data_IF_370199127367
#
_entry.id   IF_370199127367
#
_cell.length_a   1.000
_cell.length_b   1.000
_cell.length_c   1.000
_cell.angle_alpha   90.00
_cell.angle_beta   90.00
_cell.angle_gamma   90.00
#
_symmetry.space_group_name_H-M   'P 1'
#
loop_
_entity.id
_entity.type
_entity.pdbx_description
1 polymer ?
#
# COMPACT_ATOMS: atom_id res chain seq x y z
N UNK A 1 8.56 -1.37 20.23
CA UNK A 1 10.02 -1.38 19.62
C UNK A 1 9.51 -0.59 17.60
N UNK A 2 10.31 0.00 17.47
CA UNK A 2 9.87 0.04 15.77
C UNK A 2 11.31 -0.36 14.62
N UNK A 3 10.60 -2.07 14.90
CA UNK A 3 11.36 -2.73 14.11
C UNK A 3 11.68 -2.33 12.23
N UNK A 4 11.13 -1.99 11.89
CA UNK A 4 10.54 -1.35 10.37
C UNK A 4 12.28 -1.24 10.11
N UNK A 5 12.68 -0.25 10.68
CA UNK A 5 13.81 0.09 9.94
C UNK A 5 15.26 -1.15 9.92
N UNK A 6 15.21 -1.59 11.12
CA UNK A 6 16.71 -3.08 10.83
C UNK A 6 15.92 -4.44 10.04
N UNK A 7 14.34 -4.44 10.02
CA UNK A 7 14.17 -5.38 9.44
C UNK A 7 14.08 -4.99 7.79
N UNK A 8 13.81 -3.69 7.81
CA UNK A 8 14.27 -3.80 6.12
C UNK A 8 15.38 -3.15 5.72
N UNK A 9 16.75 -2.89 6.49
CA UNK A 9 17.95 -2.86 6.12
C UNK A 9 18.16 -4.67 6.02
N UNK A 10 17.73 -5.17 6.45
CA UNK A 10 18.23 -7.41 6.10
C UNK A 10 16.95 -7.59 5.13
N UNK A 11 16.24 -7.20 4.66
CA UNK A 11 15.29 -7.68 4.18
C UNK A 11 14.88 -7.05 2.32
N UNK A 12 15.45 -5.50 2.87
CA UNK A 12 15.39 -4.78 1.15
C UNK A 12 16.24 -5.36 0.07
N UNK A 13 17.94 -5.60 0.89
CA UNK A 13 18.41 -5.89 -0.31
C UNK A 13 18.38 -7.52 -0.92
N UNK A 14 18.35 -8.26 -0.34
CA UNK A 14 17.90 -9.13 -1.16
C UNK A 14 16.75 -9.22 -1.94
N UNK A 15 15.57 -9.04 -1.77
CA UNK A 15 14.60 -8.81 -2.64
C UNK A 15 14.80 -8.13 -3.71
N UNK A 16 15.59 -6.91 -3.98
CA UNK A 16 16.17 -5.99 -4.71
C UNK A 16 16.76 -6.75 -5.57
N UNK A 17 17.61 -7.97 -5.16
CA UNK A 17 18.98 -8.79 -5.66
C UNK A 17 18.36 -9.83 -6.79
N UNK A 18 17.75 -10.26 -5.69
CA UNK A 18 16.89 -11.46 -6.11
C UNK A 18 15.86 -11.45 -7.60
N UNK A 19 14.95 -10.41 -7.19
CA UNK A 19 13.81 -10.19 -8.17
C UNK A 19 14.39 -9.03 -9.11
N UNK A 20 15.55 -8.11 -9.18
CA UNK A 20 15.90 -7.48 -9.60
C UNK A 20 15.06 -6.16 -9.93
N UNK A 21 14.74 -5.73 -8.57
CA UNK A 21 13.41 -4.74 -7.85
C UNK A 21 14.20 -3.19 -8.93
N UNK A 22 13.34 -2.84 -9.95
CA UNK A 22 13.85 -1.41 -10.36
C UNK A 22 12.56 -0.67 -9.79
N UNK A 23 12.93 0.70 -9.38
CA UNK A 23 12.38 1.55 -8.59
C UNK A 23 12.89 3.29 -9.40
N UNK A 24 11.37 3.36 -10.08
CA UNK A 24 11.03 4.89 -10.70
C UNK A 24 10.50 5.86 -9.57
N UNK A 25 10.65 6.92 -9.79
CA UNK A 25 10.21 8.09 -9.10
C UNK A 25 10.28 8.02 -7.53
N UNK A 26 11.10 7.47 -6.81
CA UNK A 26 11.44 7.67 -5.64
C UNK A 26 11.62 9.04 -4.89
N UNK A 27 11.84 9.63 -6.10
CA UNK A 27 11.78 11.53 -5.51
C UNK A 27 10.83 12.04 -4.86
N UNK A 28 9.46 11.08 -5.81
CA UNK A 28 8.26 11.83 -5.37
C UNK A 28 7.74 11.55 -4.06
N UNK A 29 8.15 10.45 -3.46
CA UNK A 29 7.53 10.23 -2.05
C UNK A 29 7.90 11.30 -0.86
N UNK A 30 6.78 11.80 -0.16
CA UNK A 30 6.52 13.30 0.70
C UNK A 30 7.33 12.66 1.78
N UNK A 31 8.15 13.52 2.37
CA UNK A 31 9.10 13.68 3.92
C UNK A 31 7.64 13.22 4.72
N UNK A 32 6.13 14.08 4.76
CA UNK A 32 4.92 14.14 5.42
C UNK A 32 4.30 13.25 5.35
N UNK A 33 2.97 13.35 5.94
CA UNK A 33 2.02 12.45 6.17
C UNK A 33 1.76 11.93 4.88
N UNK A 34 1.58 10.65 4.24
CA UNK A 34 1.17 10.27 2.58
C UNK A 34 0.04 9.20 2.53
N UNK A 35 -0.45 8.76 1.94
CA UNK A 35 -1.41 7.38 1.81
C UNK A 35 -0.67 7.34 0.29
N UNK A 36 -0.19 6.14 0.54
CA UNK A 36 0.94 5.52 -0.38
C UNK A 36 -0.67 4.38 -1.18
N UNK A 37 -0.92 4.81 -2.43
CA UNK A 37 -2.04 3.35 -3.23
C UNK A 37 -1.23 3.05 -4.20
N UNK A 38 -0.99 1.51 -4.30
CA UNK A 38 -0.76 0.38 -5.29
C UNK A 38 -1.76 -0.53 -5.63
N UNK A 39 -1.56 -1.16 -7.08
CA UNK A 39 -2.36 -2.19 -7.14
C UNK A 39 -2.08 -3.47 -6.57
N UNK A 40 -2.52 -4.50 -6.17
CA UNK A 40 -2.34 -5.42 -5.77
C UNK A 40 -2.85 -7.02 -6.31
N UNK A 41 -1.88 -7.48 -7.43
CA UNK A 41 -1.91 -8.38 -8.07
C UNK A 41 -1.48 -9.78 -7.85
N UNK A 42 -0.39 -9.31 -6.17
CA UNK A 42 0.41 -10.30 -5.88
C UNK A 42 0.36 -10.67 -4.22
N UNK A 43 0.50 -11.18 -3.31
CA UNK A 43 0.76 -11.25 -1.92
C UNK A 43 2.22 -10.91 -1.95
N UNK A 44 2.80 -10.67 -2.90
CA UNK A 44 4.33 -10.26 -2.37
C UNK A 44 4.36 -9.08 -2.91
N UNK A 45 3.61 -7.97 -3.01
CA UNK A 45 3.17 -6.59 -3.28
C UNK A 45 3.73 -5.98 -1.99
N UNK A 46 3.40 -6.27 -0.83
CA UNK A 46 3.67 -5.28 0.25
C UNK A 46 5.27 -5.40 0.57
N UNK A 47 6.25 -6.42 0.30
CA UNK A 47 7.44 -6.79 0.59
C UNK A 47 7.84 -5.45 -0.53
N UNK A 48 7.78 -5.56 -1.88
CA UNK A 48 8.22 -5.58 -2.91
C UNK A 48 8.19 -3.73 -2.75
N UNK A 49 7.03 -2.97 -2.39
CA UNK A 49 6.60 -2.32 -1.96
C UNK A 49 7.52 -1.27 -0.93
N UNK A 50 7.90 -1.82 0.33
CA UNK A 50 8.73 -1.94 1.03
C UNK A 50 9.63 -1.86 1.08
N UNK A 51 10.43 -2.56 0.09
CA UNK A 51 11.76 -2.71 -0.13
C UNK A 51 11.93 -0.97 -1.31
N UNK A 52 10.75 -1.16 -2.03
CA UNK A 52 11.29 0.25 -2.91
C UNK A 52 11.15 1.17 -1.97
N UNK A 53 10.36 1.72 -1.13
CA UNK A 53 10.34 2.46 -0.19
C UNK A 53 11.04 3.45 0.92
N UNK A 54 12.18 4.09 0.86
CA UNK A 54 12.73 4.51 1.87
C UNK A 54 12.43 5.09 3.10
N UNK A 55 11.13 5.02 3.38
CA UNK A 55 10.72 5.49 4.43
C UNK A 55 9.71 4.64 5.23
N UNK A 56 9.49 4.19 6.60
CA UNK A 56 8.41 3.45 6.84
C UNK A 56 7.50 3.41 6.81
N UNK A 57 6.35 2.56 6.40
CA UNK A 57 5.33 2.02 5.49
C UNK A 57 4.54 1.16 6.75
N UNK A 58 3.33 1.81 6.50
CA UNK A 58 2.21 1.27 7.84
C UNK A 58 0.82 0.37 6.14
N UNK A 59 1.06 -0.85 6.89
CA UNK A 59 -0.31 -1.61 5.92
C UNK A 59 -1.16 -1.85 6.75
N UNK A 60 -2.25 -1.61 6.08
CA UNK A 60 -3.71 -1.96 6.18
C UNK A 60 -3.57 -3.86 5.85
N UNK A 61 -3.92 -4.40 7.17
CA UNK A 61 -3.97 -6.14 7.00
C UNK A 61 -4.73 -6.64 7.65
N UNK A 62 -5.54 -7.68 7.41
CA UNK A 62 -6.58 -8.39 8.06
C UNK A 62 -6.55 -8.72 9.44
N UNK A 63 -7.42 -8.55 10.55
CA UNK A 63 -7.37 -8.38 11.78
C UNK A 63 -6.83 -9.75 12.39
N UNK A 64 -7.53 -10.96 11.30
CA UNK A 64 -7.17 -12.38 11.54
C UNK A 64 -5.70 -12.83 11.48
N UNK A 65 -4.92 -12.43 10.89
CA UNK A 65 -3.83 -12.54 10.72
C UNK A 65 -3.30 -12.25 12.15
N UNK A 66 -3.75 -11.43 13.14
CA UNK A 66 -3.11 -11.49 14.75
C UNK A 66 -3.71 -12.59 15.48
N UNK A 67 -4.20 -13.84 14.41
CA UNK A 67 -4.82 -14.56 15.50
C UNK A 67 -3.59 -16.01 15.59
N UNK A 68 -2.64 -15.65 14.60
CA UNK A 68 -1.25 -16.24 14.21
C UNK A 68 -0.19 -15.40 15.72
N UNK A 69 0.20 -15.78 16.55
CA UNK A 69 0.80 -15.14 16.95
C UNK A 69 2.25 -14.09 16.58
N UNK A 70 2.62 -15.53 16.11
CA UNK A 70 3.91 -14.65 15.27
C UNK A 70 3.88 -13.76 14.10
N UNK A 71 3.17 -13.92 13.04
CA UNK A 71 2.62 -12.84 12.13
C UNK A 71 2.08 -11.50 12.64
N UNK A 72 1.13 -12.15 14.02
CA UNK A 72 0.80 -10.87 14.94
C UNK A 72 2.11 -9.99 15.29
N UNK A 73 3.00 -10.59 15.61
CA UNK A 73 4.27 -10.00 16.25
C UNK A 73 5.00 -9.07 15.04
N UNK A 74 5.32 -10.02 14.40
CA UNK A 74 5.77 -9.39 13.02
C UNK A 74 4.77 -8.50 12.13
N UNK A 75 3.91 -8.48 12.17
CA UNK A 75 2.84 -7.15 11.52
C UNK A 75 3.03 -6.09 13.32
N UNK A 76 2.71 -6.17 13.86
CA UNK A 76 2.96 -5.08 15.00
C UNK A 76 4.13 -4.48 15.26
N UNK A 77 5.56 -5.18 14.39
CA UNK A 77 6.85 -4.41 14.53
C UNK A 77 7.09 -3.82 13.16
N UNK A 78 6.15 -4.19 12.13
CA UNK A 78 6.22 -3.37 10.85
C UNK A 78 5.32 -2.47 10.79
N UNK A 79 4.61 -2.15 12.16
CA UNK A 79 3.30 -0.81 12.13
C UNK A 79 1.96 -1.54 11.52
N UNK A 80 1.83 -2.83 11.49
CA UNK A 80 0.28 -2.99 10.59
C UNK A 80 -0.73 -2.26 11.44
N UNK A 81 -1.45 -2.21 10.67
CA UNK A 81 -2.97 -1.53 11.11
C UNK A 81 -3.97 -2.92 10.81
N UNK A 82 -4.47 -3.30 11.85
CA UNK A 82 -5.77 -4.49 11.96
C UNK A 82 -6.71 -4.18 10.99
N UNK A 83 -7.58 -4.16 10.09
CA UNK A 83 -8.88 -3.80 9.68
C UNK A 83 -9.84 -5.21 9.72
N UNK A 84 -10.95 -5.25 9.66
CA UNK A 84 -12.31 -5.74 9.63
C UNK A 84 -12.78 -5.42 8.25
N UNK A 85 -12.54 -5.97 7.28
CA UNK A 85 -13.46 -5.46 5.73
C UNK A 85 -14.57 -6.09 5.76
N UNK A 86 -15.29 -6.98 6.73
CA UNK A 86 -16.82 -7.14 6.90
C UNK A 86 -17.76 -5.96 7.19
N UNK A 87 -16.90 -5.31 8.09
CA UNK A 87 -18.24 -3.85 8.78
C UNK A 87 -16.93 -2.81 8.44
N UNK A 88 -17.42 -1.73 7.60
CA UNK A 88 -16.73 -0.73 7.72
C UNK A 88 -15.94 -0.25 9.27
N UNK A 89 -14.93 -0.36 8.98
CA UNK A 89 -14.27 -0.29 10.08
C UNK A 89 -13.95 1.04 10.58
N UNK A 90 -14.54 1.78 11.39
CA UNK A 90 -14.48 3.10 12.59
C UNK A 90 -13.00 3.40 12.44
N UNK A 91 -13.04 2.02 13.20
CA UNK A 91 -11.48 1.91 14.49
C UNK A 91 -10.20 1.87 13.45
N UNK A 92 -10.45 1.25 12.67
CA UNK A 92 -8.99 1.50 11.49
C UNK A 92 -9.15 2.30 10.45
N UNK A 93 -10.11 3.55 10.63
CA UNK A 93 -10.12 4.31 9.66
C UNK A 93 -9.83 5.07 10.54
N UNK A 94 -10.22 5.55 11.95
CA UNK A 94 -9.32 6.41 13.03
C UNK A 94 -8.06 6.15 13.23
N UNK A 95 -7.33 5.15 13.50
CA UNK A 95 -6.23 4.48 13.59
C UNK A 95 -5.02 4.99 12.16
N UNK A 96 -5.99 4.99 11.17
CA UNK A 96 -5.14 5.70 10.12
C UNK A 96 -4.57 7.28 9.84
N UNK A 97 -6.17 7.56 10.34
CA UNK A 97 -6.08 8.85 10.52
C UNK A 97 -5.44 9.56 11.38
N UNK A 98 -5.17 8.80 13.00
CA UNK A 98 -4.15 9.18 13.74
C UNK A 98 -2.64 9.28 13.19
N UNK A 99 -2.74 7.83 12.67
CA UNK A 99 -1.41 7.56 12.23
C UNK A 99 -0.53 8.62 10.89
N UNK A 100 -1.30 9.26 10.35
CA UNK A 100 -1.11 10.37 9.31
C UNK A 100 -0.76 11.58 10.04
N UNK A 101 -1.78 11.88 11.26
CA UNK A 101 -1.61 12.98 11.45
C UNK A 101 -0.26 13.34 12.40
N UNK A 102 0.39 11.72 12.71
CA UNK A 102 1.84 11.83 13.38
C UNK A 102 3.03 11.80 12.00
N UNK A 103 2.47 11.89 10.80
CA UNK A 103 3.36 12.17 9.61
C UNK A 103 3.64 11.21 9.16
N UNK A 104 3.10 9.65 9.47
CA UNK A 104 3.02 8.34 8.90
C UNK A 104 2.91 7.70 7.27
N UNK A 105 3.43 7.47 6.41
CA UNK A 105 3.03 6.81 4.97
C UNK A 105 2.19 5.53 5.36
N UNK A 106 1.08 5.55 4.64
CA UNK A 106 0.04 4.33 5.21
C UNK A 106 -0.03 3.96 3.40
N UNK A 107 0.27 2.97 3.81
CA UNK A 107 0.18 1.92 2.15
C UNK A 107 -1.52 0.88 2.23
N UNK A 108 -1.68 1.54 0.96
CA UNK A 108 -3.49 0.79 1.06
C UNK A 108 -3.24 0.27 -0.62
N UNK A 109 -4.10 -1.39 -0.65
CA UNK A 109 -4.06 -1.96 -1.96
C UNK A 109 -6.04 -1.73 -2.26
N UNK A 110 -6.67 -0.58 -2.93
CA UNK A 110 -7.72 -0.58 -3.03
C UNK A 110 -8.62 -1.18 -3.42
N UNK A 111 -8.01 -2.37 -4.29
CA UNK A 111 -8.41 -3.87 -4.69
C UNK A 111 -8.79 -4.43 -3.28
N UNK A 112 -8.54 -4.70 -2.49
CA UNK A 112 -8.53 -5.16 -1.29
C UNK A 112 -8.38 -6.75 -1.22
N UNK A 113 -7.98 -7.53 -1.92
CA UNK A 113 -7.29 -9.11 -2.04
C UNK A 113 -6.65 -9.21 -3.50
N UNK A 114 -6.27 -10.11 -3.55
CA UNK A 114 -5.43 -10.55 -4.55
C UNK A 114 -6.13 -11.92 -5.09
N UNK A 115 -6.85 -12.36 -4.54
CA UNK A 115 -7.93 -13.12 -5.12
C UNK A 115 -9.59 -12.45 -5.72
N UNK A 116 -9.22 -12.10 -6.76
CA UNK A 116 -10.75 -11.73 -7.89
C UNK A 116 -10.35 -11.13 -9.09
N UNK A 117 -11.59 -10.86 -10.03
CA UNK A 117 -11.00 -10.39 -11.47
C UNK A 117 -10.29 -9.25 -11.39
N UNK A 118 -9.17 -9.24 -12.23
CA UNK A 118 -8.54 -7.85 -12.20
C UNK A 118 -8.99 -6.49 -12.67
N UNK A 119 -10.13 -6.51 -13.19
CA UNK A 119 -11.02 -5.14 -13.29
C UNK A 119 -11.69 -5.08 -12.42
N UNK A 120 -11.62 -5.56 -11.07
CA UNK A 120 -12.70 -5.35 -9.97
C UNK A 120 -12.77 -3.51 -9.92
N UNK A 121 -13.79 -3.50 -9.12
CA UNK A 121 -13.79 -2.00 -8.68
C UNK A 121 -13.26 -1.26 -7.26
N UNK A 122 -12.11 -0.72 -7.35
CA UNK A 122 -11.74 0.29 -6.63
C UNK A 122 -12.23 0.35 -5.06
N UNK A 123 -11.76 0.07 -3.96
CA UNK A 123 -12.69 0.66 -2.44
C UNK A 123 -12.70 2.50 -2.65
N UNK A 124 -13.58 3.11 -1.83
CA UNK A 124 -12.82 4.29 -1.75
C UNK A 124 -12.61 4.38 -0.28
N UNK A 125 -11.88 3.59 0.09
CA UNK A 125 -11.78 3.97 1.83
C UNK A 125 -9.82 4.91 1.51
N UNK A 126 -9.28 5.04 0.69
CA UNK A 126 -7.62 5.56 0.50
C UNK A 126 -8.55 7.07 0.07
N UNK A 127 -9.16 7.20 -0.95
CA UNK A 127 -10.20 8.60 -0.72
C UNK A 127 -11.05 9.65 0.04
N UNK A 128 -11.23 8.67 0.63
CA UNK A 128 -12.42 8.91 2.39
C UNK A 128 -11.39 9.60 2.90
N UNK A 129 -10.19 8.84 3.53
CA UNK A 129 -9.22 8.87 4.39
C UNK A 129 -8.50 10.33 3.82
N UNK A 130 -7.84 10.48 2.44
CA UNK A 130 -7.42 11.40 1.86
C UNK A 130 -8.29 12.85 2.16
N UNK A 131 -9.33 12.80 1.74
CA UNK A 131 -10.15 13.91 2.22
C UNK A 131 -10.68 14.30 3.38
N UNK A 132 -10.60 13.25 4.04
CA UNK A 132 -10.86 13.29 5.58
C UNK A 132 -9.65 13.76 6.15
N UNK A 133 -8.75 13.64 6.28
CA UNK A 133 -7.13 14.29 6.92
C UNK A 133 -6.33 15.07 5.90
N UNK A 134 -6.60 15.56 4.86
CA UNK A 134 -5.86 16.41 3.68
C UNK A 134 -4.28 15.80 3.21
N UNK A 135 -4.14 14.46 3.65
CA UNK A 135 -3.51 13.46 3.05
C UNK A 135 -2.89 13.82 1.56
N UNK A 136 -1.83 14.11 1.19
CA UNK A 136 -1.64 13.43 -0.46
C UNK A 136 -1.98 11.89 -0.28
N UNK A 137 -2.21 11.94 -1.92
CA UNK A 137 -2.51 10.19 -2.21
C UNK A 137 -1.02 9.93 -3.16
N UNK A 138 -0.04 9.19 -3.14
CA UNK A 138 0.61 8.18 -3.95
C UNK A 138 0.44 7.27 -4.37
N UNK A 139 -0.04 7.69 -5.68
CA UNK A 139 0.25 6.98 -7.06
C UNK A 139 1.61 5.80 -7.00
N UNK A 140 1.07 4.51 -7.15
CA UNK A 140 2.40 3.60 -7.19
C UNK A 140 1.62 2.67 -8.19
N UNK A 141 2.58 1.88 -9.00
CA UNK A 141 2.38 0.86 -9.77
C UNK A 141 3.63 -0.07 -9.40
N UNK A 142 3.34 -1.51 -9.42
CA UNK A 142 3.71 -2.53 -8.84
C UNK A 142 3.68 -3.56 -10.14
N UNK A 143 4.55 -3.82 -10.71
CA UNK A 143 4.67 -4.55 -12.22
C UNK A 143 5.30 -5.92 -11.89
N UNK A 144 4.96 -7.54 -12.48
CA UNK A 144 5.86 -8.65 -12.49
C UNK A 144 5.82 -9.27 -10.98
N UNK A 145 4.84 -8.64 -10.24
CA UNK A 145 5.41 -9.33 -8.69
C UNK A 145 4.05 -10.01 -8.63
N UNK A 146 3.63 -10.89 -9.78
CA UNK A 146 2.37 -11.30 -10.03
C UNK A 146 2.93 -12.91 -10.59
N UNK A 147 3.99 -12.73 -11.04
CA UNK A 147 5.11 -13.85 -11.84
C UNK A 147 6.07 -14.31 -10.60
N UNK A 148 6.23 -13.68 -9.60
CA UNK A 148 6.84 -14.12 -8.03
C UNK A 148 6.00 -14.68 -7.45
N UNK A 149 4.75 -14.35 -7.11
CA UNK A 149 4.27 -15.13 -6.09
C UNK A 149 2.91 -15.13 -6.22
N UNK A 150 2.20 -16.50 -7.43
CA UNK A 150 1.01 -16.41 -7.52
C UNK A 150 0.39 -17.29 -7.11
N UNK A 151 -1.58 -16.35 -6.71
CA UNK A 151 -2.40 -17.15 -5.88
C UNK A 151 -2.15 -18.61 -6.25
N UNK A 152 -2.48 -19.34 -5.16
CA UNK A 152 -2.18 -20.97 -5.03
C UNK A 152 -0.78 -21.48 -5.27
N UNK A 153 0.31 -20.46 -5.24
CA UNK A 153 1.41 -21.41 -5.08
C UNK A 153 2.30 -20.64 -4.06
N UNK A 154 3.02 -21.37 -3.45
CA UNK A 154 3.68 -21.33 -1.52
C UNK A 154 5.33 -20.90 -1.78
N UNK A 155 5.46 -21.23 -3.24
CA UNK A 155 7.61 -21.00 -3.47
C UNK A 155 7.18 -19.58 -4.00
N UNK A 156 8.31 -18.52 -4.09
CA UNK A 156 8.22 -17.62 -4.91
C UNK A 156 9.31 -18.08 -6.00
N UNK A 157 8.70 -17.32 -7.32
CA UNK A 157 9.81 -17.90 -8.47
C UNK A 157 10.59 -16.76 -8.93
N UNK A 158 11.81 -16.77 -9.77
CA UNK A 158 12.25 -15.76 -9.83
C UNK A 158 11.65 -14.70 -11.38
N UNK A 159 11.63 -13.27 -11.05
CA UNK A 159 11.16 -12.80 -11.93
C UNK A 159 11.67 -10.95 -11.55
N UNK A 160 11.58 -10.31 -13.05
CA UNK A 160 11.52 -9.13 -12.50
C UNK A 160 10.11 -8.33 -12.34
N UNK A 161 11.07 -7.35 -11.05
CA UNK A 161 9.70 -6.45 -10.25
C UNK A 161 10.38 -5.49 -10.77
N UNK A 162 9.19 -4.18 -11.36
CA UNK A 162 9.15 -2.80 -11.49
C UNK A 162 8.53 -2.38 -10.58
N UNK A 163 8.82 -1.01 -9.22
CA UNK A 163 7.86 -0.39 -8.68
C UNK A 163 8.12 1.14 -9.57
N UNK A 164 7.35 1.47 -9.78
CA UNK A 164 7.22 2.72 -10.52
C UNK A 164 5.86 3.80 -9.50
N UNK A 165 6.52 5.18 -9.30
CA UNK A 165 6.40 5.99 -8.16
C UNK A 165 5.80 7.48 -8.85
N UNK A 166 4.52 7.67 -9.07
CA UNK A 166 4.08 8.71 -9.53
C UNK A 166 3.99 9.82 -8.64
N UNK A 167 3.84 11.40 -9.17
CA UNK A 167 3.51 12.29 -8.58
C UNK A 167 2.75 12.42 -7.00
N UNK A 168 2.75 13.00 -6.36
CA UNK A 168 1.64 13.24 -5.38
C UNK A 168 0.52 13.83 -5.49
N UNK A 169 -0.47 13.06 -5.43
CA UNK A 169 -1.95 13.85 -5.98
C UNK A 169 -2.61 14.56 -4.75
N UNK A 170 -2.29 16.22 -4.10
CA UNK A 170 -2.49 17.07 -3.41
C UNK A 170 -4.41 16.90 -3.43
N UNK A 171 -4.77 16.57 -2.24
CA UNK A 171 -6.00 16.89 -1.54
C UNK A 171 -6.41 17.50 -0.77
N UNK A 172 -7.22 18.56 -0.32
CA UNK A 172 -7.98 19.74 0.38
C UNK A 172 -8.90 18.89 0.91
N UNK A 173 -8.99 19.11 2.61
CA UNK A 173 -9.36 18.52 3.74
C UNK A 173 -10.88 19.32 3.73
N UNK A 174 -11.88 18.22 3.15
CA UNK A 174 -13.04 18.42 3.40
C UNK A 174 -13.69 17.04 3.55
N UNK A 175 -15.46 17.17 4.14
CA UNK A 175 -15.81 15.84 4.21
C UNK A 175 -16.02 15.08 2.96
N UNK A 176 -15.95 13.78 2.82
CA UNK A 176 -15.87 12.59 2.42
C UNK A 176 -17.48 12.57 1.55
N UNK A 177 -17.92 12.72 0.30
CA UNK A 177 -19.02 13.09 -0.06
C UNK A 177 -18.87 11.71 -0.93
N UNK A 178 -20.24 11.03 -1.40
CA UNK A 178 -19.98 9.66 -2.37
C UNK A 178 -19.87 10.69 -3.80
N UNK A 179 -20.09 11.49 -3.92
CA UNK A 179 -19.30 11.93 -5.40
C UNK A 179 -17.56 12.07 -5.20
N UNK A 180 -17.21 13.17 -4.19
CA UNK A 180 -16.17 13.56 -4.31
C UNK A 180 -15.07 12.34 -3.67
N UNK A 181 -15.71 11.16 -3.15
CA UNK A 181 -14.48 10.21 -2.87
C UNK A 181 -15.17 9.47 -4.42
N UNK A 182 -15.88 9.37 -4.78
CA UNK A 182 -15.68 8.06 -6.46
C UNK A 182 -15.10 8.94 -7.68
N UNK A 183 -14.90 10.10 -7.79
CA UNK A 183 -14.12 10.96 -8.14
C UNK A 183 -12.31 10.95 -8.37
N UNK A 184 -12.45 11.32 -6.79
CA UNK A 184 -11.03 10.70 -6.58
C UNK A 184 -10.32 9.24 -6.61
N UNK A 185 -11.09 8.35 -6.55
CA UNK A 185 -11.22 6.98 -6.68
C UNK A 185 -10.87 6.63 -8.38
N UNK A 186 -11.48 7.32 -8.92
CA UNK A 186 -11.58 6.67 -10.27
C UNK A 186 -10.15 7.84 -10.81
N UNK A 187 -10.06 9.00 -10.78
CA UNK A 187 -8.45 9.87 -10.93
C UNK A 187 -7.51 9.09 -10.86
N UNK A 188 -7.02 8.49 -9.35
CA UNK A 188 -6.41 7.54 -8.65
C UNK A 188 -6.52 6.59 -9.29
N UNK A 189 -7.38 5.84 -9.91
CA UNK A 189 -6.96 4.17 -10.38
C UNK A 189 -6.16 4.88 -11.61
N UNK A 190 -6.70 6.09 -12.43
CA UNK A 190 -6.23 6.55 -13.81
C UNK A 190 -4.56 6.54 -13.73
N UNK A 191 -4.09 7.30 -12.26
CA UNK A 191 -2.88 7.76 -11.83
C UNK A 191 -2.01 6.26 -12.14
N UNK A 192 -2.12 5.43 -11.71
CA UNK A 192 -1.81 3.85 -11.50
C UNK A 192 -1.87 3.27 -12.82
N UNK A 193 -2.92 3.13 -13.56
CA UNK A 193 -2.92 2.49 -14.15
C UNK A 193 -1.47 3.46 -16.10
N UNK A 194 -1.73 5.06 -15.85
CA UNK A 194 -0.73 5.46 -16.92
C UNK A 194 0.61 4.71 -16.31
N UNK A 195 0.97 4.89 -15.03
CA UNK A 195 2.27 4.29 -14.35
C UNK A 195 2.60 2.70 -15.32
N UNK A 196 1.71 2.36 -15.34
CA UNK A 196 1.99 0.95 -15.67
C UNK A 196 2.17 0.75 -17.63
N UNK A 197 1.84 1.95 -17.88
CA UNK A 197 2.08 2.48 -19.75
C UNK A 197 3.54 3.08 -19.95
N UNK A 198 4.18 3.41 -18.91
CA UNK A 198 5.68 4.52 -18.57
C UNK A 198 6.58 3.27 -18.55
#
# INVERSE_FOLDING_TARGET
MNLYGPVRAVVAPPIRAVWRLEVEGAAHLPAGPVIVVANHDSLSDPFFLGAALERPLRFLAKRELWRNGVAGWVLDGLGGIPVDRRRGDVGAVAAVAQALERGAAVAIFPQGTVLGPPNRPWQRGAARLALTTGAPLLPVAIMGADAVLRPGTRLPRRARVRVVIGSPIVVERTSPTIPATRELTDRLREAVAALHAS
#
